data_IF_377903752968
#
_entry.id   IF_377903752968
#
_cell.length_a   1.000
_cell.length_b   1.000
_cell.length_c   1.000
_cell.angle_alpha   90.00
_cell.angle_beta   90.00
_cell.angle_gamma   90.00
#
_symmetry.space_group_name_H-M   'P 1'
#
loop_
_entity.id
_entity.type
_entity.pdbx_description
1 polymer ?
#
# COMPACT_ATOMS: atom_id res chain seq x y z
N UNK A 1 19.99 -36.37 57.14
CA UNK A 1 18.39 -35.74 56.81
C UNK A 1 19.29 -34.55 56.74
N UNK A 2 19.38 -33.80 54.89
CA UNK A 2 20.00 -32.02 55.11
C UNK A 2 19.47 -32.05 53.77
N UNK A 3 19.36 -32.27 52.79
CA UNK A 3 18.42 -32.08 51.43
C UNK A 3 17.60 -31.03 50.63
N UNK A 4 16.33 -31.35 51.92
CA UNK A 4 15.79 -30.05 51.54
C UNK A 4 15.31 -28.87 52.00
N UNK A 5 16.51 -28.50 52.45
CA UNK A 5 16.03 -27.21 53.20
C UNK A 5 16.54 -26.33 52.16
N UNK A 6 17.44 -26.37 51.20
CA UNK A 6 18.32 -25.09 50.80
C UNK A 6 17.53 -25.31 49.12
N UNK A 7 16.52 -25.62 48.96
CA UNK A 7 15.37 -26.04 47.65
C UNK A 7 14.54 -24.80 47.88
N UNK A 8 14.00 -24.32 48.94
CA UNK A 8 12.90 -23.73 49.37
C UNK A 8 13.44 -22.21 49.33
N UNK A 9 15.00 -22.15 49.32
CA UNK A 9 15.41 -20.55 49.23
C UNK A 9 15.62 -20.03 47.86
N UNK A 10 15.52 -20.80 47.10
CA UNK A 10 15.93 -20.66 45.54
C UNK A 10 14.60 -20.12 45.20
N UNK A 11 13.27 -20.81 45.51
CA UNK A 11 12.05 -20.32 44.84
C UNK A 11 11.62 -19.48 45.42
N UNK A 12 11.86 -17.92 46.00
CA UNK A 12 11.58 -17.35 46.98
C UNK A 12 12.12 -15.82 46.24
N UNK A 13 13.34 -15.94 45.44
CA UNK A 13 14.03 -15.23 44.78
C UNK A 13 13.18 -14.84 42.91
N UNK A 14 12.63 -15.77 42.86
CA UNK A 14 12.21 -15.49 41.45
C UNK A 14 10.28 -14.99 40.94
N UNK A 15 10.01 -14.51 42.46
CA UNK A 15 8.65 -13.87 42.49
C UNK A 15 8.65 -12.26 42.13
N UNK A 16 9.22 -11.62 41.61
CA UNK A 16 9.33 -10.39 41.63
C UNK A 16 9.56 -10.12 40.24
N UNK A 17 8.71 -9.94 39.06
CA UNK A 17 8.87 -9.59 38.18
C UNK A 17 7.66 -9.22 37.52
N UNK A 18 6.54 -8.17 38.52
CA UNK A 18 5.41 -7.81 37.54
C UNK A 18 5.82 -7.07 37.06
N UNK A 19 4.73 -7.55 35.81
CA UNK A 19 5.20 -6.68 34.69
C UNK A 19 4.30 -5.32 34.58
N UNK A 20 5.27 -4.77 34.35
CA UNK A 20 4.97 -3.04 34.37
C UNK A 20 4.05 -3.26 32.57
N UNK A 21 2.81 -2.90 32.50
CA UNK A 21 2.10 -2.76 31.21
C UNK A 21 2.12 -0.80 31.02
N UNK A 22 3.27 -0.98 30.55
CA UNK A 22 3.15 1.06 29.98
C UNK A 22 1.83 1.01 28.93
N UNK A 23 0.92 1.76 29.43
CA UNK A 23 -0.42 2.18 28.51
C UNK A 23 0.48 3.14 27.58
N UNK A 24 0.99 2.39 26.41
CA UNK A 24 1.16 3.47 24.94
C UNK A 24 -0.16 4.10 24.95
N UNK A 25 -0.08 5.35 25.44
CA UNK A 25 -1.10 6.22 24.55
C UNK A 25 -1.07 5.95 23.07
N UNK A 26 -2.47 5.44 22.48
CA UNK A 26 -2.15 5.50 20.92
C UNK A 26 -2.07 6.84 20.93
N UNK A 27 -0.84 7.95 20.47
CA UNK A 27 -0.72 9.36 19.41
C UNK A 27 -1.67 9.05 18.02
N UNK A 28 -2.44 9.42 18.65
CA UNK A 28 -3.44 9.62 16.86
C UNK A 28 -2.39 10.23 15.82
N UNK A 29 -2.01 9.85 15.42
CA UNK A 29 -0.98 10.00 14.27
C UNK A 29 -1.38 10.40 13.17
N UNK A 30 -2.30 12.10 13.20
CA UNK A 30 -3.01 12.40 11.76
C UNK A 30 -2.13 12.31 10.43
N UNK A 31 -1.22 12.23 10.98
CA UNK A 31 -0.43 11.67 9.37
C UNK A 31 -0.02 10.32 8.71
N UNK A 32 -1.01 9.38 9.99
CA UNK A 32 -0.54 8.15 9.42
C UNK A 32 -1.39 7.28 8.42
N UNK A 33 -2.26 7.86 7.61
CA UNK A 33 -3.05 7.58 6.63
C UNK A 33 -3.08 8.79 5.61
N UNK A 34 -2.11 9.41 5.21
CA UNK A 34 -2.36 10.45 4.03
C UNK A 34 -2.84 9.65 2.66
N UNK A 35 -4.01 9.79 2.57
CA UNK A 35 -3.87 8.72 1.24
C UNK A 35 -4.05 9.50 -0.13
N UNK A 36 -2.53 9.97 -0.72
CA UNK A 36 -2.19 10.76 -1.98
C UNK A 36 -2.77 10.45 -3.02
N UNK A 37 -3.68 9.28 -3.09
CA UNK A 37 -3.81 9.17 -4.12
C UNK A 37 -5.79 9.85 -4.26
N UNK A 38 -6.03 10.02 -2.86
CA UNK A 38 -7.24 10.73 -2.81
C UNK A 38 -7.27 11.95 -2.99
N UNK A 39 -5.80 12.62 -2.48
CA UNK A 39 -5.87 13.77 -2.71
C UNK A 39 -5.64 14.47 -3.82
N UNK A 40 -4.64 13.57 -5.13
CA UNK A 40 -4.28 13.56 -6.09
C UNK A 40 -5.71 13.97 -7.38
N UNK A 41 -6.35 12.60 -6.90
CA UNK A 41 -8.31 12.49 -7.47
C UNK A 41 -8.67 13.90 -7.32
N UNK A 42 -8.37 14.87 -6.19
CA UNK A 42 -9.49 15.46 -5.88
C UNK A 42 -8.77 16.87 -6.82
N UNK A 43 -7.52 17.44 -6.91
CA UNK A 43 -6.74 18.09 -7.44
C UNK A 43 -7.17 18.46 -8.91
N UNK A 44 -7.53 16.24 -9.47
CA UNK A 44 -7.54 16.53 -10.67
C UNK A 44 -9.24 17.19 -11.47
N UNK A 45 -9.93 16.79 -10.43
CA UNK A 45 -11.36 16.97 -10.82
C UNK A 45 -11.55 18.73 -10.30
N UNK A 46 -10.75 19.36 -9.02
CA UNK A 46 -10.94 20.82 -9.55
C UNK A 46 -10.02 20.97 -10.87
N UNK A 47 -9.52 20.53 -11.47
CA UNK A 47 -9.03 21.13 -13.01
C UNK A 47 -7.92 21.29 -12.68
N UNK A 48 -7.23 20.98 -12.00
CA UNK A 48 -5.36 21.11 -11.52
C UNK A 48 -4.67 20.07 -11.80
N UNK A 49 -4.92 19.34 -12.80
CA UNK A 49 -4.30 18.00 -12.98
C UNK A 49 -2.76 17.95 -14.11
N UNK A 50 -2.06 17.77 -13.57
CA UNK A 50 -0.74 18.08 -14.52
C UNK A 50 -0.03 16.35 -14.29
N UNK A 51 0.86 16.66 -15.48
CA UNK A 51 1.55 15.43 -16.30
C UNK A 51 2.28 14.42 -15.28
N UNK A 52 2.64 15.37 -13.74
CA UNK A 52 3.19 14.64 -12.55
C UNK A 52 2.26 14.01 -11.78
N UNK A 53 0.88 14.54 -11.44
CA UNK A 53 0.24 14.11 -10.66
C UNK A 53 -0.25 13.10 -11.55
N UNK A 54 -0.81 13.17 -12.67
CA UNK A 54 -1.24 11.61 -13.62
C UNK A 54 -0.25 10.64 -13.52
N UNK A 55 0.96 10.60 -13.40
CA UNK A 55 2.04 10.04 -13.52
C UNK A 55 1.84 9.34 -11.91
N UNK A 56 1.88 9.77 -11.10
CA UNK A 56 1.54 9.60 -9.37
C UNK A 56 0.40 8.90 -9.35
N UNK A 57 -0.80 9.25 -9.89
CA UNK A 57 -1.59 8.09 -9.77
C UNK A 57 -1.80 6.79 -10.47
N UNK A 58 -1.40 6.91 -12.20
CA UNK A 58 -1.05 5.50 -12.68
C UNK A 58 -0.36 5.33 -12.25
N UNK A 59 0.73 5.44 -10.99
CA UNK A 59 2.01 4.42 -10.64
C UNK A 59 1.10 3.81 -9.31
N UNK A 60 0.38 4.37 -8.44
CA UNK A 60 -0.12 4.08 -7.34
C UNK A 60 -1.53 3.02 -7.80
N UNK A 61 -2.12 3.30 -8.77
CA UNK A 61 -3.10 2.37 -9.32
C UNK A 61 -2.69 1.10 -9.74
N UNK A 62 -1.33 0.98 -10.79
CA UNK A 62 -0.60 0.37 -11.15
C UNK A 62 0.26 -0.78 -10.06
N UNK A 63 0.83 -0.40 -9.15
CA UNK A 63 1.38 -1.10 -7.68
C UNK A 63 0.12 -1.70 -7.09
N UNK A 64 -0.97 -1.01 -6.91
CA UNK A 64 -2.32 -1.97 -6.42
C UNK A 64 -3.36 -2.71 -7.46
N UNK A 65 -2.47 -2.94 -8.49
CA UNK A 65 -2.82 -4.09 -9.22
C UNK A 65 -4.20 -3.52 -10.32
N UNK A 66 -4.78 -2.48 -9.67
CA UNK A 66 -6.01 -2.02 -10.02
C UNK A 66 -5.85 -1.14 -11.79
N UNK A 67 -5.37 -2.05 -12.78
CA UNK A 67 -4.51 -1.58 -13.86
C UNK A 67 -5.55 -1.02 -15.02
N UNK A 68 -7.25 -0.87 -14.85
CA UNK A 68 -7.66 -0.47 -15.69
C UNK A 68 -7.57 1.36 -14.88
N UNK A 69 -7.86 1.35 -14.16
CA UNK A 69 -7.55 2.42 -13.18
C UNK A 69 -6.18 3.19 -13.89
N UNK A 70 -5.11 2.31 -13.77
CA UNK A 70 -3.71 2.77 -14.18
C UNK A 70 -3.96 3.10 -15.46
N UNK A 71 -4.28 2.49 -16.66
CA UNK A 71 -4.54 2.69 -17.86
C UNK A 71 -4.93 4.07 -18.13
N UNK A 72 -6.03 4.62 -17.18
CA UNK A 72 -6.72 5.85 -17.36
C UNK A 72 -5.93 6.94 -16.97
N UNK A 73 -4.92 7.00 -16.51
CA UNK A 73 -4.33 7.79 -15.95
C UNK A 73 -2.81 7.72 -16.78
N UNK A 74 -2.43 6.78 -17.15
CA UNK A 74 -1.19 6.92 -18.39
C UNK A 74 -1.82 7.01 -19.35
N UNK A 75 -3.29 7.07 -19.89
CA UNK A 75 -3.72 8.04 -21.15
C UNK A 75 -3.77 9.37 -20.88
N UNK A 76 -4.16 9.76 -19.64
CA UNK A 76 -4.09 11.56 -19.51
C UNK A 76 -2.58 11.59 -19.52
N UNK A 77 -1.68 11.09 -19.12
CA UNK A 77 -0.29 11.15 -19.11
C UNK A 77 -0.22 11.59 -20.20
N UNK A 78 -0.22 10.86 -21.31
CA UNK A 78 0.57 10.44 -22.52
C UNK A 78 -0.04 11.73 -23.27
N UNK A 79 -1.50 11.96 -23.28
CA UNK A 79 -2.33 13.45 -23.55
C UNK A 79 -1.62 14.78 -23.38
N UNK A 80 -1.42 14.83 -21.83
CA UNK A 80 -0.46 16.05 -21.54
C UNK A 80 0.63 16.18 -21.98
N UNK A 81 1.60 15.20 -21.87
CA UNK A 81 3.24 14.90 -22.14
C UNK A 81 3.62 13.35 -23.23
N UNK A 82 4.17 14.05 -24.26
CA UNK A 82 4.91 12.81 -24.71
C UNK A 82 6.11 12.21 -23.90
N UNK A 83 5.95 11.62 -22.59
CA UNK A 83 6.85 10.92 -21.76
C UNK A 83 7.57 9.93 -22.84
N UNK A 84 8.68 10.09 -22.61
CA UNK A 84 9.76 9.40 -23.26
C UNK A 84 10.67 8.22 -22.44
N UNK A 85 10.37 8.23 -21.19
CA UNK A 85 10.30 6.92 -20.20
C UNK A 85 10.18 5.54 -20.13
N UNK A 86 11.30 5.02 -20.69
CA UNK A 86 10.77 3.80 -20.58
C UNK A 86 10.70 2.49 -19.76
N UNK A 87 10.22 3.17 -18.33
CA UNK A 87 9.84 2.47 -16.94
C UNK A 87 8.02 2.18 -17.68
N UNK A 88 7.69 4.10 -17.37
CA UNK A 88 6.13 4.44 -18.02
C UNK A 88 5.90 3.70 -18.79
N UNK A 89 6.47 3.55 -20.07
CA UNK A 89 6.51 2.49 -21.30
C UNK A 89 5.97 1.06 -20.99
N UNK A 90 6.51 0.68 -20.50
CA UNK A 90 6.97 -0.53 -19.79
C UNK A 90 5.68 -0.94 -18.96
N UNK A 91 5.33 -0.08 -17.80
CA UNK A 91 4.09 -0.40 -16.81
C UNK A 91 3.06 -0.64 -17.35
N UNK A 92 2.70 0.76 -18.61
CA UNK A 92 1.61 0.87 -19.54
C UNK A 92 1.20 -0.58 -20.06
N UNK A 93 2.46 -0.95 -20.80
CA UNK A 93 2.03 -2.22 -22.05
C UNK A 93 1.56 -3.79 -20.63
N UNK A 94 2.09 -3.33 -19.59
CA UNK A 94 2.31 -4.86 -18.50
C UNK A 94 0.27 -4.56 -18.13
N UNK A 95 -0.02 -3.31 -17.89
CA UNK A 95 -1.24 -2.91 -17.44
C UNK A 95 -2.40 -3.38 -18.70
N UNK A 96 -1.78 -2.98 -19.76
CA UNK A 96 -2.77 -3.44 -21.18
C UNK A 96 -3.14 -5.29 -20.95
N UNK A 97 -1.80 -5.82 -20.96
CA UNK A 97 -1.54 -7.13 -20.96
C UNK A 97 -2.64 -7.96 -20.10
N UNK A 98 -2.36 -7.49 -18.79
CA UNK A 98 -3.55 -7.19 -17.71
C UNK A 98 -4.66 -7.38 -17.69
N UNK A 99 -5.17 -6.21 -18.06
CA UNK A 99 -6.66 -6.21 -18.70
C UNK A 99 -7.00 -7.20 -19.54
N UNK A 100 -6.21 -7.31 -20.90
CA UNK A 100 -6.82 -7.99 -21.98
C UNK A 100 -6.90 -9.29 -21.54
N UNK A 101 -6.00 -10.01 -20.61
CA UNK A 101 -6.14 -11.58 -20.14
C UNK A 101 -7.46 -11.40 -19.34
N UNK A 102 -7.67 -10.30 -18.42
CA UNK A 102 -9.00 -10.47 -17.44
C UNK A 102 -10.64 -10.28 -18.35
N UNK A 103 -10.11 -9.74 -19.74
CA UNK A 103 -11.64 -9.72 -20.23
C UNK A 103 -11.58 -10.97 -21.26
N UNK A 104 -10.58 -11.97 -21.59
CA UNK A 104 -10.49 -12.75 -22.02
C UNK A 104 -11.45 -14.06 -21.08
N UNK A 105 -10.75 -14.07 -19.56
CA UNK A 105 -11.45 -15.26 -18.85
C UNK A 105 -12.75 -14.95 -18.61
N UNK A 106 -13.08 -13.89 -17.96
CA UNK A 106 -14.55 -13.56 -18.20
C UNK A 106 -15.71 -13.83 -19.18
N UNK A 107 -15.05 -13.55 -20.79
CA UNK A 107 -15.51 -14.27 -21.87
C UNK A 107 -16.00 -15.91 -21.76
N UNK A 108 -14.55 -16.74 -21.43
CA UNK A 108 -14.85 -18.06 -21.45
C UNK A 108 -15.76 -18.83 -19.94
N UNK A 109 -15.73 -18.04 -19.64
CA UNK A 109 -16.62 -18.31 -18.35
C UNK A 109 -18.52 -18.35 -18.03
N UNK A 110 -18.65 -17.09 -19.34
CA UNK A 110 -19.81 -17.07 -19.38
C UNK A 110 -20.86 -18.08 -20.59
N UNK A 111 -19.95 -19.17 -21.27
CA UNK A 111 -20.48 -19.91 -22.06
C UNK A 111 -21.11 -21.32 -21.31
#
# INVERSE_FOLDING_TARGET
MKFKSNLLAFLLFAGISTVSFSQTKTKTDVNKDIDVVRVYEQVVEEGYGTPFIYKELANAYYFKSEYNKALLWFEKLFKAEKSSDPEILQRYKQALKAVKSSQSSKAVVKN
#
